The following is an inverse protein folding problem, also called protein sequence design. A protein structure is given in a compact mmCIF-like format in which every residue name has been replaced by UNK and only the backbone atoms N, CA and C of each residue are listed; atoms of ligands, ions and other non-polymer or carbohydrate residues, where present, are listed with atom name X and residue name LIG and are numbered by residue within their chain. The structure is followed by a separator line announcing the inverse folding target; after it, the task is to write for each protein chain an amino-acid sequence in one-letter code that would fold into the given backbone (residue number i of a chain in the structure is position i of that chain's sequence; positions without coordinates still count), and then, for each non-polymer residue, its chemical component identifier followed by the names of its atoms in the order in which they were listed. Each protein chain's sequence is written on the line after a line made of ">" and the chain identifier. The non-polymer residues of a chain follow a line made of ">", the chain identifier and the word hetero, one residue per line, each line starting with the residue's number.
data_IF_156107772516
#
_entry.id   IF_156107772516
#
_cell.length_a   1.000
_cell.length_b   1.000
_cell.length_c   1.000
_cell.angle_alpha   90.00
_cell.angle_beta   90.00
_cell.angle_gamma   90.00
#
_symmetry.space_group_name_H-M   'P 1'
#
loop_
_entity.id
_entity.type
_entity.pdbx_description
1 polymer ?
#
# COMPACT_ATOMS: atom_id res chain seq x y z
N UNK A 1 -26.56 -30.49 35.66
CA UNK A 1 -26.38 -29.49 34.43
C UNK A 1 -25.04 -29.70 34.32
N UNK A 2 -24.21 -30.41 33.19
CA UNK A 2 -22.91 -30.08 32.88
C UNK A 2 -22.91 -28.76 31.89
N UNK A 3 -22.27 -27.68 32.33
CA UNK A 3 -21.66 -26.54 31.74
C UNK A 3 -20.54 -27.16 30.82
N UNK A 4 -21.12 -27.50 29.52
CA UNK A 4 -19.46 -27.87 28.71
C UNK A 4 -19.32 -26.36 28.60
N UNK A 5 -18.10 -26.05 28.61
CA UNK A 5 -17.30 -24.82 28.39
C UNK A 5 -16.58 -25.46 27.26
N UNK A 6 -17.22 -25.21 25.99
CA UNK A 6 -16.93 -25.25 25.11
C UNK A 6 -15.69 -24.10 24.52
N UNK A 7 -14.36 -24.41 25.08
CA UNK A 7 -12.97 -23.61 24.76
C UNK A 7 -12.74 -23.55 23.32
N UNK A 8 -13.23 -23.62 22.84
CA UNK A 8 -12.75 -23.68 21.13
C UNK A 8 -13.23 -22.91 20.12
N UNK A 9 -13.72 -21.80 20.83
CA UNK A 9 -14.68 -20.73 19.90
C UNK A 9 -13.66 -19.66 19.70
N UNK A 10 -12.36 -19.53 20.13
CA UNK A 10 -10.70 -18.83 19.39
C UNK A 10 -10.37 -19.30 18.04
N UNK A 11 -10.39 -20.33 17.74
CA UNK A 11 -9.70 -20.85 16.17
C UNK A 11 -10.04 -20.47 14.76
N UNK A 12 -11.92 -20.23 14.93
CA UNK A 12 -12.29 -19.46 13.67
C UNK A 12 -11.80 -18.38 13.92
N UNK A 13 -11.16 -17.37 12.81
CA UNK A 13 -10.97 -16.69 11.53
C UNK A 13 -9.45 -15.94 11.65
N UNK A 14 -8.42 -16.52 12.26
CA UNK A 14 -7.27 -15.67 11.27
C UNK A 14 -7.17 -16.67 10.02
N UNK A 15 -6.80 -15.57 9.25
CA UNK A 15 -6.75 -15.62 7.57
C UNK A 15 -5.50 -16.42 7.85
N UNK A 16 -5.04 -17.47 7.11
CA UNK A 16 -3.97 -18.63 6.83
C UNK A 16 -2.31 -17.64 6.48
N UNK A 17 -2.54 -16.45 6.03
CA UNK A 17 -1.30 -15.09 5.90
C UNK A 17 -0.93 -15.21 7.14
N UNK A 18 -2.01 -14.81 8.19
CA UNK A 18 -1.94 -14.38 9.21
C UNK A 18 -0.96 -15.40 9.96
N UNK A 19 -1.72 -17.02 10.21
CA UNK A 19 -1.34 -17.62 10.79
C UNK A 19 0.59 -18.17 10.53
N UNK A 20 0.55 -18.51 9.30
CA UNK A 20 1.88 -18.73 8.62
C UNK A 20 2.76 -17.39 8.71
N UNK A 21 2.69 -15.96 8.85
CA UNK A 21 3.80 -15.05 8.96
C UNK A 21 4.01 -15.30 11.18
N UNK A 22 2.94 -16.03 11.61
CA UNK A 22 3.41 -15.80 13.02
C UNK A 22 4.23 -16.87 13.48
N UNK A 23 3.92 -18.43 12.97
CA UNK A 23 4.50 -19.24 12.54
C UNK A 23 6.03 -19.44 12.24
N UNK A 24 6.00 -18.16 11.23
CA UNK A 24 7.65 -18.33 10.97
C UNK A 24 8.59 -17.45 11.87
N UNK A 25 9.79 -18.44 11.47
CA UNK A 25 11.12 -17.71 12.44
C UNK A 25 11.53 -16.49 12.23
N UNK A 26 12.06 -15.88 13.26
CA UNK A 26 12.38 -14.52 13.24
C UNK A 26 13.67 -14.29 12.20
N UNK A 27 13.40 -13.75 11.16
CA UNK A 27 14.59 -13.42 10.66
C UNK A 27 14.42 -14.07 8.91
N UNK A 28 13.77 -15.19 9.30
CA UNK A 28 13.27 -15.71 8.02
C UNK A 28 12.83 -14.94 7.07
N UNK A 29 13.15 -14.91 5.61
CA UNK A 29 12.23 -14.06 4.29
C UNK A 29 11.21 -15.52 4.45
N UNK A 30 10.16 -14.50 3.67
CA UNK A 30 9.00 -15.37 3.46
C UNK A 30 8.81 -14.97 2.26
N UNK A 31 8.60 -15.69 1.40
CA UNK A 31 8.49 -15.03 -0.13
C UNK A 31 7.13 -15.07 -0.35
N UNK A 32 6.34 -13.83 -1.10
CA UNK A 32 5.61 -13.82 -1.89
C UNK A 32 5.05 -14.71 -3.04
N UNK A 33 3.82 -14.51 -3.05
CA UNK A 33 3.29 -15.35 -4.21
C UNK A 33 4.01 -15.31 -5.75
N UNK A 34 4.10 -14.02 -6.21
CA UNK A 34 4.90 -13.55 -7.23
C UNK A 34 6.81 -14.24 -7.53
N UNK A 35 7.19 -13.71 -6.41
CA UNK A 35 8.75 -13.92 -5.85
C UNK A 35 8.70 -15.31 -6.11
N UNK A 36 7.90 -16.47 -5.09
CA UNK A 36 7.97 -17.91 -5.31
C UNK A 36 7.45 -18.50 -6.52
N UNK A 37 6.83 -18.04 -7.88
CA UNK A 37 6.54 -18.48 -9.47
C UNK A 37 8.02 -18.19 -9.91
N UNK A 38 8.54 -16.82 -9.64
CA UNK A 38 10.03 -16.77 -10.34
C UNK A 38 11.19 -17.41 -9.98
N UNK A 39 10.82 -17.48 -8.57
CA UNK A 39 12.11 -18.90 -8.15
C UNK A 39 11.51 -20.49 -8.79
N UNK A 40 10.46 -20.89 -8.59
CA UNK A 40 10.29 -22.15 -9.45
C UNK A 40 10.52 -21.84 -10.58
N UNK A 41 10.23 -20.79 -11.68
CA UNK A 41 10.74 -20.81 -12.77
C UNK A 41 12.60 -20.54 -13.03
N UNK A 42 13.41 -20.05 -11.87
CA UNK A 42 14.62 -19.91 -12.14
C UNK A 42 14.93 -21.25 -11.81
N UNK A 43 14.80 -21.91 -10.86
CA UNK A 43 15.29 -23.30 -10.52
C UNK A 43 15.03 -24.38 -11.73
N UNK A 44 13.83 -24.27 -12.25
CA UNK A 44 13.51 -24.90 -13.41
C UNK A 44 14.55 -24.93 -14.84
N UNK A 45 14.91 -23.66 -15.35
CA UNK A 45 15.66 -23.17 -16.43
C UNK A 45 17.29 -22.64 -15.78
N UNK A 46 17.58 -23.28 -14.41
CA UNK A 46 19.38 -23.33 -14.21
C UNK A 46 19.46 -24.68 -13.60
N UNK A 47 18.28 -25.53 -12.91
CA UNK A 47 19.00 -26.50 -11.77
C UNK A 47 19.47 -25.75 -10.58
N UNK A 48 19.59 -24.54 -10.42
CA UNK A 48 20.34 -24.07 -9.25
C UNK A 48 19.60 -24.40 -7.71
N UNK A 49 20.34 -23.93 -6.81
CA UNK A 49 19.43 -23.74 -5.29
C UNK A 49 19.44 -22.71 -5.53
N UNK A 50 18.27 -22.68 -4.30
CA UNK A 50 17.76 -21.06 -3.78
C UNK A 50 18.66 -20.43 -3.45
N UNK A 51 19.78 -20.85 -2.77
CA UNK A 51 20.75 -19.61 -2.22
C UNK A 51 21.54 -19.15 -3.21
N UNK A 52 21.83 -20.14 -4.13
CA UNK A 52 22.95 -19.45 -5.83
C UNK A 52 21.97 -18.81 -6.33
N UNK A 53 20.58 -19.02 -6.53
CA UNK A 53 19.79 -17.90 -6.95
C UNK A 53 20.04 -16.48 -6.18
N UNK A 54 19.95 -16.81 -4.84
CA UNK A 54 19.90 -15.07 -4.34
C UNK A 54 21.16 -14.68 -4.13
N UNK A 55 22.26 -15.49 -4.12
CA UNK A 55 23.66 -14.94 -4.09
C UNK A 55 24.04 -14.21 -5.97
N UNK A 56 23.52 -14.63 -7.21
CA UNK A 56 23.64 -13.90 -8.51
C UNK A 56 22.71 -12.32 -8.34
N UNK A 57 22.97 -11.71 -8.69
CA UNK A 57 22.96 -10.40 -8.91
C UNK A 57 21.64 -9.78 -9.46
N UNK A 58 22.15 -10.95 -10.68
CA UNK A 58 20.82 -10.65 -11.80
C UNK A 58 19.58 -11.50 -11.35
N UNK A 59 19.64 -12.60 -10.61
CA UNK A 59 18.23 -13.01 -10.21
C UNK A 59 17.43 -12.28 -9.13
N UNK A 60 18.87 -11.96 -8.14
CA UNK A 60 17.86 -11.25 -7.12
C UNK A 60 17.43 -9.95 -7.32
N UNK A 61 17.35 -9.60 -8.56
CA UNK A 61 16.67 -8.46 -8.75
C UNK A 61 15.39 -8.61 -9.71
N UNK A 62 15.42 -9.93 -10.04
CA UNK A 62 14.25 -10.25 -10.79
C UNK A 62 13.37 -10.75 -9.49
N UNK A 63 13.99 -11.15 -8.19
CA UNK A 63 12.80 -11.34 -7.28
C UNK A 63 12.40 -10.56 -6.76
N UNK A 64 13.26 -9.51 -6.52
CA UNK A 64 12.70 -7.97 -5.82
C UNK A 64 11.91 -7.27 -6.86
N UNK A 65 11.95 -7.57 -7.89
CA UNK A 65 11.04 -6.66 -9.23
C UNK A 65 9.75 -7.51 -8.74
N UNK A 66 9.68 -8.83 -9.02
CA UNK A 66 8.38 -9.81 -8.69
C UNK A 66 7.85 -9.69 -7.16
N UNK A 67 8.78 -8.79 -6.37
CA UNK A 67 8.05 -8.83 -4.96
C UNK A 67 7.27 -7.51 -5.30
N UNK A 68 7.86 -6.62 -5.39
CA UNK A 68 6.85 -5.55 -6.35
C UNK A 68 5.58 -5.20 -6.95
N UNK A 69 5.69 -6.32 -7.52
CA UNK A 69 4.58 -6.42 -8.65
C UNK A 69 3.10 -6.79 -7.71
N UNK A 70 2.03 -6.11 -7.75
CA UNK A 70 0.72 -5.99 -7.26
C UNK A 70 1.05 -5.21 -5.88
N UNK A 71 2.07 -4.79 -5.77
CA UNK A 71 2.38 -3.46 -4.32
C UNK A 71 1.54 -2.19 -4.67
N UNK A 72 0.32 -2.05 -4.37
CA UNK A 72 0.28 -0.78 -4.78
C UNK A 72 1.03 0.29 -3.92
N UNK A 73 1.17 1.29 -4.72
CA UNK A 73 1.71 2.67 -4.02
C UNK A 73 1.44 2.89 -3.03
N UNK A 74 2.07 3.01 -2.33
CA UNK A 74 0.95 3.10 -1.13
C UNK A 74 0.66 5.27 -1.02
N UNK A 75 -0.72 5.30 -1.75
CA UNK A 75 -1.40 6.51 -1.38
C UNK A 75 -0.62 7.32 -0.69
N UNK A 76 -0.02 8.56 -1.26
CA UNK A 76 0.53 9.72 -0.17
C UNK A 76 -0.55 10.05 0.56
N UNK A 77 0.15 10.73 2.49
CA UNK A 77 -1.11 11.56 2.81
C UNK A 77 -1.54 12.60 2.32
N UNK A 78 -1.20 13.46 1.12
CA UNK A 78 -1.75 14.39 0.85
C UNK A 78 -2.93 13.80 -0.37
N UNK A 79 -2.16 12.46 -0.61
CA UNK A 79 -3.40 12.47 -2.13
C UNK A 79 -4.64 11.20 -1.35
N UNK A 80 -4.48 11.39 -0.68
CA UNK A 80 -5.74 10.43 0.38
C UNK A 80 -6.63 11.56 1.34
N UNK A 81 -5.79 12.60 1.26
CA UNK A 81 -6.68 13.88 1.38
C UNK A 81 -7.47 14.34 0.63
N UNK A 82 -6.69 14.20 -0.59
CA UNK A 82 -7.56 14.76 -2.00
C UNK A 82 -8.79 13.99 -2.63
N UNK A 83 -8.26 13.13 -2.55
CA UNK A 83 -9.22 12.09 -2.57
C UNK A 83 -10.55 12.07 -1.87
N UNK A 84 -10.43 12.26 -0.65
CA UNK A 84 -11.58 12.74 0.41
C UNK A 84 -12.38 13.80 0.15
N UNK A 85 -11.70 14.89 -0.44
CA UNK A 85 -12.11 15.84 -0.80
C UNK A 85 -13.19 15.57 -2.16
N UNK A 86 -12.54 14.97 -3.13
CA UNK A 86 -12.87 14.64 -4.28
C UNK A 86 -14.50 13.85 -3.77
N UNK A 87 -14.36 12.88 -2.97
CA UNK A 87 -15.96 12.45 -2.67
C UNK A 87 -16.44 13.18 -2.06
N UNK A 88 -16.16 14.41 -1.12
CA UNK A 88 -17.05 14.80 -0.17
C UNK A 88 -18.07 15.86 -1.76
N UNK A 89 -17.07 16.56 -2.04
CA UNK A 89 -17.52 17.20 -3.20
C UNK A 89 -18.84 16.48 -4.19
N UNK A 90 -18.34 15.03 -4.78
CA UNK A 90 -19.05 14.49 -5.76
C UNK A 90 -20.65 14.24 -4.92
N UNK A 91 -20.19 14.51 -3.58
CA UNK A 91 -21.42 13.84 -2.59
C UNK A 91 -22.03 15.07 -2.68
N UNK A 92 -21.51 15.68 -2.30
CA UNK A 92 -22.73 17.04 -2.22
C UNK A 92 -23.55 17.87 -3.41
N UNK A 93 -22.52 17.40 -4.51
CA UNK A 93 -22.96 18.06 -5.69
C UNK A 93 -23.62 17.02 -6.11
N UNK A 94 -24.14 15.66 -5.88
CA UNK A 94 -24.45 14.48 -7.33
C UNK A 94 -24.19 14.71 -8.07
N UNK A 95 -22.94 14.72 -8.89
CA UNK A 95 -22.60 15.15 -9.80
C UNK A 95 -21.81 14.30 -10.64
N UNK A 96 -21.20 13.33 -11.54
CA UNK A 96 -19.81 12.80 -11.82
C UNK A 96 -18.72 13.49 -12.13
N UNK A 97 -17.39 12.63 -11.62
CA UNK A 97 -16.58 13.71 -11.04
C UNK A 97 -15.59 14.37 -12.35
N UNK A 98 -16.20 14.16 -13.40
CA UNK A 98 -16.11 14.77 -14.80
C UNK A 98 -16.63 15.92 -15.37
N UNK A 99 -17.90 16.24 -13.82
CA UNK A 99 -18.52 17.56 -14.31
C UNK A 99 -17.84 19.03 -14.11
N UNK A 100 -17.62 19.74 -15.01
CA UNK A 100 -17.23 21.34 -14.57
C UNK A 100 -17.41 22.13 -13.54
N UNK A 101 -18.52 21.82 -12.60
CA UNK A 101 -18.80 22.57 -11.49
C UNK A 101 -18.46 21.75 -10.27
N UNK A 102 -17.57 20.55 -10.38
CA UNK A 102 -17.32 19.59 -9.54
C UNK A 102 -15.62 19.71 -9.14
N UNK A 103 -14.92 20.71 -10.47
CA UNK A 103 -13.32 21.54 -10.54
C UNK A 103 -13.26 22.65 -9.48
N UNK A 104 -14.41 23.38 -9.70
CA UNK A 104 -14.90 24.63 -9.56
C UNK A 104 -14.88 24.00 -7.56
N UNK A 105 -15.89 23.56 -7.35
CA UNK A 105 -15.91 23.29 -5.46
C UNK A 105 -15.02 22.44 -5.11
N UNK A 106 -14.31 21.22 -5.46
CA UNK A 106 -12.53 21.08 -5.48
C UNK A 106 -12.42 21.68 -5.02
N UNK A 107 -11.77 22.86 -5.74
CA UNK A 107 -10.60 23.69 -5.99
C UNK A 107 -11.10 24.43 -4.25
N UNK A 108 -12.37 24.66 -4.46
CA UNK A 108 -12.85 25.92 -3.29
C UNK A 108 -12.41 24.55 -2.02
N UNK A 109 -12.91 23.72 -2.02
CA UNK A 109 -13.00 23.10 -0.30
C UNK A 109 -11.30 22.50 -0.51
N UNK A 110 -10.71 22.38 -1.31
CA UNK A 110 -9.51 22.26 -0.81
C UNK A 110 -8.70 23.38 -0.50
N UNK A 111 -8.62 24.32 -1.34
CA UNK A 111 -8.34 25.72 -0.81
C UNK A 111 -8.57 26.01 0.96
N UNK A 112 -10.09 25.72 1.31
CA UNK A 112 -10.38 26.19 2.74
C UNK A 112 -9.43 24.93 3.52
N UNK A 113 -9.77 23.68 3.08
CA UNK A 113 -8.96 22.22 4.52
C UNK A 113 -7.69 22.88 3.99
N UNK A 114 -6.63 23.07 3.39
CA UNK A 114 -5.52 23.46 2.78
C UNK A 114 -4.89 24.72 4.22
N UNK A 115 -5.91 25.49 4.34
CA UNK A 115 -5.81 26.32 4.82
C UNK A 115 -6.17 25.98 6.53
N UNK A 116 -7.19 25.52 6.89
CA UNK A 116 -7.47 24.87 8.50
C UNK A 116 -6.16 23.98 8.74
N UNK A 117 -5.47 23.59 7.57
CA UNK A 117 -4.15 22.39 8.01
C UNK A 117 -2.48 23.44 7.75
N UNK A 118 -3.00 24.79 7.07
CA UNK A 118 -1.52 25.26 7.28
C UNK A 118 -0.81 25.99 8.35
N UNK A 119 -1.70 25.66 9.68
CA UNK A 119 -0.92 26.15 11.14
C UNK A 119 -0.24 24.56 11.60
N UNK A 120 0.13 23.55 11.06
CA UNK A 120 0.59 22.18 11.10
C UNK A 120 1.76 21.90 10.41
N UNK A 121 1.26 22.07 9.02
CA UNK A 121 2.62 21.45 7.53
C UNK A 121 2.98 22.15 7.08
N UNK A 122 2.60 23.53 7.12
CA UNK A 122 3.16 24.31 5.97
C UNK A 122 4.66 25.21 6.26
N UNK A 123 4.67 24.81 7.64
CA UNK A 123 6.21 25.47 8.29
C UNK A 123 7.62 24.51 7.70
N UNK A 124 7.61 23.57 6.83
CA UNK A 124 8.71 22.47 6.50
C UNK A 124 8.94 22.41 5.67
N UNK A 125 8.05 22.78 4.49
CA UNK A 125 8.36 22.22 3.06
C UNK A 125 7.94 23.13 1.83
N UNK A 126 8.40 24.95 1.68
CA UNK A 126 8.19 25.43 1.09
C UNK A 126 9.57 25.34 0.16
N UNK A 127 9.92 24.92 -0.71
CA UNK A 127 10.57 25.05 -1.97
C UNK A 127 10.42 26.65 -2.42
N UNK A 128 11.08 27.36 -2.29
CA UNK A 128 11.54 28.45 -3.33
C UNK A 128 10.48 29.51 -3.50
N UNK A 129 10.59 31.19 -3.35
CA UNK A 129 10.29 31.61 -4.27
C UNK A 129 11.43 31.77 -5.12
N UNK A 130 10.78 31.64 -7.02
CA UNK A 130 11.24 32.64 -7.44
C UNK A 130 10.91 34.25 -7.66
N UNK A 131 12.16 34.64 -7.13
CA UNK A 131 11.83 35.98 -7.66
C UNK A 131 12.93 36.17 -9.24
N UNK A 132 12.36 37.40 -9.87
CA UNK A 132 12.80 37.63 -11.14
C UNK A 132 11.34 37.07 -12.44
N UNK A 133 11.25 37.39 -13.10
CA UNK A 133 11.53 39.40 -13.51
C UNK A 133 10.24 40.08 -14.04
#
# INVERSE_FOLDING_TARGET
>A
MSIYTDKNYDDFCESPRAKRKRLAEPGKHIMNKGEAKVMRRLKNDTGLSEEEIRAIKKYRVMLSEAQTVGTKTKRSKIQKVRDEVMKFVCRELKLPKEHPAIDKAYREEWKRRSESWNGSFYTRNTPYKNQGE
#
